data_IF_878964790843
#
_entry.id   IF_878964790843
#
_cell.length_a   1.000
_cell.length_b   1.000
_cell.length_c   1.000
_cell.angle_alpha   90.00
_cell.angle_beta   90.00
_cell.angle_gamma   90.00
#
_symmetry.space_group_name_H-M   'P 1'
#
loop_
_entity.id
_entity.type
_entity.pdbx_description
1 polymer ?
#
# COMPACT_ATOMS: atom_id res chain seq x y z
N UNK A 1 -29.09 1.56 -13.48
CA UNK A 1 -28.80 2.46 -13.36
C UNK A 1 -27.23 1.94 -12.74
N UNK A 2 -26.06 2.86 -12.60
CA UNK A 2 -25.23 2.50 -11.89
C UNK A 2 -25.33 3.03 -10.30
N UNK A 3 -24.97 1.86 -9.52
CA UNK A 3 -25.51 2.21 -8.10
C UNK A 3 -24.29 3.71 -7.60
N UNK A 4 -24.09 4.64 -7.40
CA UNK A 4 -23.45 5.49 -6.99
C UNK A 4 -23.15 5.35 -5.41
N UNK A 5 -21.58 5.41 -4.87
CA UNK A 5 -21.86 4.92 -3.44
C UNK A 5 -20.88 5.69 -2.73
N UNK A 6 -20.99 5.72 -1.48
CA UNK A 6 -20.58 7.31 -0.77
C UNK A 6 -19.10 6.43 -0.31
N UNK A 7 -17.72 7.65 -0.26
CA UNK A 7 -16.81 7.22 0.40
C UNK A 7 -16.71 8.37 1.11
N UNK A 8 -16.66 7.66 2.89
CA UNK A 8 -16.70 8.63 3.62
C UNK A 8 -15.09 8.08 4.50
N UNK A 9 -14.31 9.13 5.06
CA UNK A 9 -13.47 8.47 5.74
C UNK A 9 -13.11 10.20 6.60
N UNK A 10 -12.21 9.90 7.59
CA UNK A 10 -12.12 10.66 8.68
C UNK A 10 -10.47 11.21 8.37
N UNK A 11 -9.73 12.70 8.65
CA UNK A 11 -8.82 13.22 8.51
C UNK A 11 -8.74 14.46 9.06
N UNK A 12 -7.50 14.65 9.55
CA UNK A 12 -7.54 16.10 10.12
C UNK A 12 -7.85 17.53 9.61
N UNK A 13 -8.53 18.02 10.12
CA UNK A 13 -9.06 19.48 9.85
C UNK A 13 -8.15 20.24 8.84
N UNK A 14 -6.72 20.74 9.32
CA UNK A 14 -6.14 21.39 8.81
C UNK A 14 -4.80 20.48 7.30
N UNK A 15 -5.06 19.19 7.61
CA UNK A 15 -4.90 18.68 6.26
C UNK A 15 -5.55 18.85 5.18
N UNK A 16 -6.96 18.56 5.60
CA UNK A 16 -8.20 18.43 4.99
C UNK A 16 -8.05 19.73 4.05
N UNK A 17 -8.21 20.99 4.78
CA UNK A 17 -8.10 22.55 4.29
C UNK A 17 -6.94 22.69 3.75
N UNK A 18 -5.62 22.47 3.62
CA UNK A 18 -4.39 22.64 2.93
C UNK A 18 -4.27 21.70 1.88
N UNK A 19 -5.04 20.40 1.40
CA UNK A 19 -5.00 19.75 0.46
C UNK A 19 -6.19 20.32 -0.80
N UNK A 20 -7.57 20.86 -0.32
CA UNK A 20 -8.46 21.57 -0.71
C UNK A 20 -7.68 22.80 -1.57
N UNK A 21 -7.24 23.16 -0.63
CA UNK A 21 -6.64 24.61 -1.47
C UNK A 21 -5.52 24.55 -2.60
N UNK A 22 -4.76 23.48 -2.20
CA UNK A 22 -3.73 23.11 -3.09
C UNK A 22 -4.39 22.17 -4.54
N UNK A 23 -5.48 21.59 -4.55
CA UNK A 23 -6.62 21.08 -5.21
C UNK A 23 -7.22 21.95 -6.03
N UNK A 24 -7.76 22.93 -5.61
CA UNK A 24 -8.38 23.95 -6.26
C UNK A 24 -7.72 24.77 -7.42
N UNK A 25 -6.61 25.24 -6.95
CA UNK A 25 -5.32 25.64 -7.53
C UNK A 25 -5.26 25.45 -9.00
N UNK A 26 -5.51 23.61 -8.73
CA UNK A 26 -5.57 23.08 -9.86
C UNK A 26 -6.35 22.67 -10.43
N UNK A 27 -7.61 23.26 -10.52
CA UNK A 27 -8.90 23.53 -10.77
C UNK A 27 -9.75 21.75 -10.47
N UNK A 28 -9.40 21.31 -9.29
CA UNK A 28 -9.85 19.93 -8.78
C UNK A 28 -10.46 20.18 -7.28
N UNK A 29 -11.66 18.97 -7.09
CA UNK A 29 -12.06 19.23 -5.95
C UNK A 29 -11.70 18.14 -4.88
N UNK A 30 -11.52 17.92 -3.64
CA UNK A 30 -11.11 17.11 -2.86
C UNK A 30 -11.88 15.24 -3.72
N UNK A 31 -12.92 15.85 -3.53
CA UNK A 31 -13.72 14.24 -4.11
C UNK A 31 -13.68 13.95 -6.05
N UNK A 32 -13.09 14.52 -6.32
CA UNK A 32 -12.51 14.73 -8.10
C UNK A 32 -11.16 14.25 -7.61
N UNK A 33 -10.04 14.50 -6.40
CA UNK A 33 -8.70 14.00 -6.27
C UNK A 33 -8.89 12.70 -6.23
N UNK A 34 -9.66 12.02 -4.92
CA UNK A 34 -10.61 10.58 -4.32
C UNK A 34 -10.87 9.82 -5.53
N UNK A 35 -11.69 10.32 -6.18
CA UNK A 35 -12.64 9.32 -7.75
C UNK A 35 -10.95 9.09 -8.19
N UNK A 36 -10.22 9.91 -8.90
CA UNK A 36 -9.09 9.27 -9.54
C UNK A 36 -8.01 8.61 -9.27
N UNK A 37 -7.60 8.41 -7.53
CA UNK A 37 -6.91 7.72 -6.75
C UNK A 37 -7.34 6.61 -6.88
N UNK A 38 -8.81 6.30 -6.47
CA UNK A 38 -9.67 4.94 -6.45
C UNK A 38 -9.59 4.31 -7.84
N UNK A 39 -9.65 5.16 -8.73
CA UNK A 39 -10.34 4.59 -10.24
C UNK A 39 -8.89 4.18 -10.93
N UNK A 40 -7.48 4.50 -9.95
CA UNK A 40 -6.33 3.92 -10.20
C UNK A 40 -5.92 2.92 -9.66
N UNK A 41 -6.33 3.10 -8.46
CA UNK A 41 -5.91 1.54 -8.01
C UNK A 41 -6.56 0.78 -8.35
N UNK A 42 -8.09 0.82 -8.37
CA UNK A 42 -9.04 -0.41 -9.22
C UNK A 42 -8.22 -0.67 -10.47
N UNK A 43 -8.19 0.14 -11.23
CA UNK A 43 -7.02 -0.28 -12.97
C UNK A 43 -5.78 -1.15 -12.73
N UNK A 44 -5.22 -0.48 -11.75
CA UNK A 44 -3.12 -0.80 -11.88
C UNK A 44 -3.09 -1.70 -11.09
N UNK A 45 -3.86 -1.86 -9.88
CA UNK A 45 -3.39 -2.59 -9.08
C UNK A 45 -2.29 -2.05 -8.13
N UNK A 46 -2.07 -0.66 -8.21
CA UNK A 46 -0.75 -0.42 -7.81
C UNK A 46 -1.21 0.97 -6.62
N UNK A 47 -0.69 1.35 -5.43
CA UNK A 47 -1.04 2.76 -4.82
C UNK A 47 -0.30 3.78 -5.72
N UNK A 48 -1.04 5.24 -5.87
CA UNK A 48 -0.62 6.06 -6.37
C UNK A 48 0.36 6.84 -6.26
N UNK A 49 1.14 6.39 -4.96
CA UNK A 49 3.07 6.94 -4.03
C UNK A 49 3.25 5.50 -4.24
N UNK A 50 4.56 5.79 -3.88
CA UNK A 50 5.27 4.71 -3.68
C UNK A 50 4.49 3.92 -2.40
N UNK A 51 4.56 2.62 -2.39
CA UNK A 51 4.37 2.35 -1.54
C UNK A 51 5.87 2.61 -0.28
N UNK A 52 5.74 3.35 0.63
CA UNK A 52 6.55 3.90 1.45
C UNK A 52 7.30 2.46 2.29
N UNK A 53 8.29 2.84 2.85
CA UNK A 53 9.30 2.38 3.17
C UNK A 53 8.91 0.84 4.28
N UNK A 54 9.67 -0.10 4.15
CA UNK A 54 9.04 -1.64 4.77
C UNK A 54 8.64 -1.13 6.17
N UNK A 55 7.72 -1.86 6.55
CA UNK A 55 7.70 -1.67 8.43
C UNK A 55 8.78 -1.85 9.00
N UNK A 56 8.54 -1.80 10.33
CA UNK A 56 10.06 -2.10 11.56
C UNK A 56 10.12 -3.79 11.14
N UNK A 57 9.29 -4.36 11.23
CA UNK A 57 9.47 -5.78 11.09
C UNK A 57 9.91 -6.41 9.91
N UNK A 58 9.45 -5.80 8.56
CA UNK A 58 10.16 -6.00 7.32
C UNK A 58 11.69 -5.93 7.11
N UNK A 59 11.93 -4.45 8.25
CA UNK A 59 13.08 -3.76 7.69
C UNK A 59 14.21 -5.05 8.71
N UNK A 60 13.26 -5.65 10.02
CA UNK A 60 14.57 -6.13 10.55
C UNK A 60 14.87 -7.32 9.87
N UNK A 61 13.87 -8.18 9.03
CA UNK A 61 13.74 -9.68 8.23
C UNK A 61 14.59 -9.16 7.54
N UNK A 62 14.80 -8.10 6.92
CA UNK A 62 15.14 -8.11 5.41
C UNK A 62 16.65 -7.75 5.68
N UNK A 63 17.06 -7.11 7.20
CA UNK A 63 18.47 -7.02 7.92
C UNK A 63 18.91 -8.25 8.27
N UNK A 64 18.37 -9.63 8.98
CA UNK A 64 18.53 -10.43 9.31
C UNK A 64 18.97 -11.55 8.07
N UNK A 65 18.38 -11.47 7.24
CA UNK A 65 18.01 -12.26 5.37
C UNK A 65 19.95 -11.69 4.94
N UNK A 66 19.98 -10.17 5.12
CA UNK A 66 21.19 -10.15 4.61
C UNK A 66 22.68 -10.67 5.27
N UNK A 67 22.46 -11.11 6.69
CA UNK A 67 23.52 -11.28 7.42
C UNK A 67 23.60 -12.58 7.69
N UNK A 68 22.57 -13.40 6.49
CA UNK A 68 22.68 -14.48 6.31
C UNK A 68 21.91 -15.55 7.70
N UNK A 69 21.46 -14.98 8.60
CA UNK A 69 20.24 -15.58 9.29
C UNK A 69 19.55 -16.48 8.92
N UNK A 70 18.92 -16.66 7.71
CA UNK A 70 17.86 -17.70 7.28
C UNK A 70 18.46 -18.94 6.98
N UNK A 71 17.37 -20.19 6.74
CA UNK A 71 17.57 -21.39 6.21
C UNK A 71 18.21 -21.20 5.37
N UNK A 72 19.03 -22.05 4.89
CA UNK A 72 19.39 -22.57 3.59
C UNK A 72 19.18 -24.43 3.52
N UNK A 73 18.53 -24.50 1.92
CA UNK A 73 18.20 -25.93 1.83
C UNK A 73 18.93 -26.31 0.18
N UNK A 74 19.28 -27.62 0.40
CA UNK A 74 19.73 -27.90 -0.65
C UNK A 74 18.87 -28.39 -2.10
N UNK A 75 17.62 -28.49 -1.57
CA UNK A 75 16.67 -28.34 -2.42
C UNK A 75 15.39 -27.69 -2.39
N UNK A 76 14.52 -27.20 -3.91
CA UNK A 76 13.30 -26.74 -3.73
C UNK A 76 12.33 -27.37 -2.87
N UNK A 77 12.64 -28.77 -2.98
CA UNK A 77 11.31 -29.33 -2.30
C UNK A 77 11.95 -29.43 -0.66
N UNK A 78 12.81 -29.35 -0.44
CA UNK A 78 13.20 -29.28 1.04
C UNK A 78 12.38 -28.21 1.83
N UNK A 79 12.79 -26.85 0.93
CA UNK A 79 12.38 -25.32 1.49
C UNK A 79 10.52 -25.95 1.33
N UNK A 80 9.83 -26.23 0.14
CA UNK A 80 8.42 -26.30 0.02
C UNK A 80 8.01 -27.48 1.64
N UNK A 81 9.08 -28.49 1.73
CA UNK A 81 8.51 -29.20 2.71
C UNK A 81 8.52 -28.16 4.41
N UNK A 82 9.19 -27.77 4.51
CA UNK A 82 9.86 -26.61 5.78
C UNK A 82 8.58 -25.52 5.94
N UNK A 83 8.47 -24.61 4.71
CA UNK A 83 7.40 -24.01 4.49
C UNK A 83 5.93 -24.39 4.90
N UNK A 84 5.44 -25.66 4.19
CA UNK A 84 4.03 -26.10 4.28
C UNK A 84 4.13 -27.22 5.64
N UNK A 85 5.03 -27.04 6.76
CA UNK A 85 4.76 -27.91 7.99
C UNK A 85 3.82 -27.84 8.71
N UNK A 86 3.47 -26.13 8.78
CA UNK A 86 2.39 -25.56 10.24
C UNK A 86 1.24 -25.38 8.88
N UNK A 87 1.15 -25.65 7.83
CA UNK A 87 -0.06 -25.48 6.85
C UNK A 87 -1.36 -26.63 7.47
#
# INVERSE_FOLDING_TARGET
>A
MAANQLVQTRIDGEIKAEAAAVLAAMGLTVSDAVRMMLTRVAREKVLPFEPLVPNETTIAAMKEARKGGGKSFSTVKDLMADLNAND
#
